data_IF_561989119558
#
_entry.id   IF_561989119558
#
_cell.length_a   1.000
_cell.length_b   1.000
_cell.length_c   1.000
_cell.angle_alpha   90.00
_cell.angle_beta   90.00
_cell.angle_gamma   90.00
#
_symmetry.space_group_name_H-M   'P 1'
#
loop_
_entity.id
_entity.type
_entity.pdbx_description
1 polymer ?
#
# COMPACT_ATOMS: atom_id res chain seq x y z
N UNK A 1 10.21 3.10 -10.76
CA UNK A 1 10.25 2.30 -9.39
C UNK A 1 10.33 0.50 -10.50
N UNK A 2 11.36 0.16 -10.00
CA UNK A 2 10.91 -1.73 -11.01
C UNK A 2 11.29 -2.54 -9.29
N UNK A 3 10.87 -3.90 -9.86
CA UNK A 3 11.55 -5.04 -8.58
C UNK A 3 12.79 -5.04 -8.98
N UNK A 4 12.78 -5.25 -7.91
CA UNK A 4 14.67 -5.51 -7.22
C UNK A 4 15.58 -4.19 -7.06
N UNK A 5 14.52 -2.53 -7.39
CA UNK A 5 15.18 -1.17 -6.49
C UNK A 5 15.35 -1.61 -5.21
N UNK A 6 16.37 -1.37 -4.59
CA UNK A 6 16.98 -0.87 -3.36
C UNK A 6 16.49 0.22 -2.89
N UNK A 7 16.13 0.21 -1.64
CA UNK A 7 15.70 1.99 -0.80
C UNK A 7 16.59 1.34 0.48
N UNK A 8 17.18 2.76 0.65
CA UNK A 8 17.63 3.03 1.85
C UNK A 8 17.01 4.16 2.52
N UNK A 9 17.19 3.80 3.60
CA UNK A 9 16.31 5.01 4.49
C UNK A 9 17.36 5.03 6.15
N UNK A 10 17.91 6.43 6.31
CA UNK A 10 18.77 6.92 7.93
C UNK A 10 17.84 7.53 8.66
N UNK A 11 18.06 7.32 9.93
CA UNK A 11 17.19 8.17 11.42
C UNK A 11 18.06 9.38 11.47
N UNK A 12 17.89 10.58 12.16
CA UNK A 12 18.24 11.20 12.81
C UNK A 12 19.50 10.50 14.21
N UNK A 13 20.00 9.20 14.31
CA UNK A 13 20.96 8.71 14.74
C UNK A 13 21.47 7.89 14.11
N UNK A 14 21.92 8.26 12.51
CA UNK A 14 22.36 7.58 11.24
C UNK A 14 22.13 5.88 11.47
N UNK A 15 21.31 5.53 12.06
CA UNK A 15 20.51 3.58 11.79
C UNK A 15 20.62 3.72 10.68
N UNK A 16 20.59 2.96 9.52
CA UNK A 16 20.00 2.47 8.32
C UNK A 16 19.30 1.59 8.68
N UNK A 17 18.18 1.74 7.38
CA UNK A 17 17.42 0.64 7.01
C UNK A 17 17.36 -0.03 5.42
N UNK A 18 17.47 -0.81 4.95
CA UNK A 18 17.69 -1.42 3.69
C UNK A 18 15.94 -2.21 3.09
N UNK A 19 15.39 -1.70 2.26
CA UNK A 19 14.08 -2.52 1.70
C UNK A 19 14.78 -2.53 0.07
N UNK A 20 14.12 -3.64 -0.59
CA UNK A 20 13.91 -4.13 -1.54
C UNK A 20 12.58 -4.32 -2.17
N UNK A 21 12.25 -3.77 -3.42
CA UNK A 21 11.11 -3.79 -4.14
C UNK A 21 11.05 -5.34 -4.69
N UNK A 22 10.76 -6.30 -3.82
CA UNK A 22 10.58 -7.61 -3.80
C UNK A 22 9.82 -7.94 -5.05
N UNK A 23 8.34 -7.77 -5.19
CA UNK A 23 7.75 -7.91 -6.22
C UNK A 23 6.48 -6.71 -6.40
N UNK A 24 6.60 -6.60 -7.99
CA UNK A 24 5.73 -6.06 -8.61
C UNK A 24 4.66 -6.65 -9.26
N UNK A 25 3.29 -6.56 -9.02
CA UNK A 25 1.91 -7.65 -9.49
C UNK A 25 1.32 -6.40 -10.51
N UNK A 26 0.60 -6.31 -11.02
CA UNK A 26 0.29 -5.70 -12.30
C UNK A 26 -0.78 -6.05 -12.84
N UNK A 27 -2.12 -5.97 -12.77
CA UNK A 27 -3.52 -6.30 -13.57
C UNK A 27 -4.11 -5.31 -13.97
N UNK A 28 -3.73 -5.35 -15.06
CA UNK A 28 -4.82 -4.48 -16.44
C UNK A 28 -6.28 -5.17 -16.69
N UNK A 29 -6.84 -4.24 -16.36
CA UNK A 29 -8.33 -5.16 -17.13
C UNK A 29 -8.49 -6.17 -16.80
N UNK A 30 -8.67 -7.01 -15.57
CA UNK A 30 -8.23 -7.67 -14.72
C UNK A 30 -9.96 -8.33 -14.73
N UNK A 31 -10.26 -9.65 -14.67
CA UNK A 31 -11.92 -10.19 -14.36
C UNK A 31 -12.33 -10.16 -12.62
N UNK A 32 -12.99 -9.06 -12.02
CA UNK A 32 -13.41 -9.64 -10.91
C UNK A 32 -14.95 -10.41 -11.17
N UNK A 33 -14.77 -11.50 -10.39
CA UNK A 33 -16.14 -12.63 -10.82
C UNK A 33 -16.57 -12.23 -9.33
N UNK A 34 -17.75 -12.51 -9.05
CA UNK A 34 -18.67 -13.06 -7.67
C UNK A 34 -18.26 -14.73 -7.35
N UNK A 35 -17.75 -14.39 -5.92
CA UNK A 35 -17.37 -15.83 -5.86
C UNK A 35 -18.57 -16.22 -5.17
N UNK A 36 -19.45 -17.17 -5.59
CA UNK A 36 -20.25 -17.83 -4.47
C UNK A 36 -20.23 -18.55 -3.90
N UNK A 37 -20.97 -18.20 -2.22
CA UNK A 37 -20.50 -19.22 -1.38
C UNK A 37 -20.55 -20.68 -1.38
N UNK A 38 -19.75 -21.57 -1.17
CA UNK A 38 -20.26 -22.75 -1.28
C UNK A 38 -21.39 -24.12 -0.90
N UNK A 39 -22.54 -23.96 -2.29
CA UNK A 39 -23.19 -25.07 -1.75
C UNK A 39 -23.76 -25.89 -2.97
N UNK A 40 -25.27 -26.40 -3.09
CA UNK A 40 -25.11 -27.66 -4.12
C UNK A 40 -25.76 -27.31 -4.91
N UNK A 41 -25.88 -25.47 -5.46
CA UNK A 41 -26.30 -25.17 -6.68
C UNK A 41 -25.37 -24.46 -7.27
N UNK A 42 -24.31 -25.15 -8.02
CA UNK A 42 -23.46 -24.42 -8.63
C UNK A 42 -23.80 -23.41 -10.02
N UNK A 43 -24.20 -22.35 -10.08
CA UNK A 43 -23.79 -21.07 -11.25
C UNK A 43 -22.34 -21.10 -11.42
N UNK A 44 -22.14 -20.88 -13.15
CA UNK A 44 -21.02 -20.12 -13.58
C UNK A 44 -20.58 -18.69 -12.58
N UNK A 45 -19.29 -18.79 -12.15
CA UNK A 45 -19.11 -17.41 -11.75
C UNK A 45 -19.64 -16.30 -12.71
N UNK A 46 -20.30 -14.99 -12.01
CA UNK A 46 -20.75 -13.88 -12.99
C UNK A 46 -19.63 -13.12 -12.88
N UNK A 47 -19.41 -12.21 -14.40
CA UNK A 47 -18.31 -11.28 -13.92
C UNK A 47 -19.37 -10.14 -13.58
N UNK A 48 -18.32 -9.62 -12.71
CA UNK A 48 -19.29 -8.11 -11.65
C UNK A 48 -18.43 -7.08 -12.47
N UNK A 49 -17.19 -6.69 -12.50
CA UNK A 49 -16.70 -5.93 -12.90
C UNK A 49 -15.22 -5.95 -13.82
N UNK A 50 -14.70 -5.06 -14.26
CA UNK A 50 -12.94 -5.28 -14.41
C UNK A 50 -12.39 -4.27 -13.59
N UNK A 51 -11.15 -4.85 -13.37
CA UNK A 51 -10.06 -3.63 -12.32
C UNK A 51 -8.68 -3.19 -13.05
N UNK A 52 -7.98 -2.61 -13.10
CA UNK A 52 -6.74 -2.18 -12.50
C UNK A 52 -6.41 -2.62 -11.75
N UNK A 53 -5.38 -3.14 -11.01
CA UNK A 53 -4.41 -3.24 -10.04
C UNK A 53 -3.05 -3.02 -9.69
N UNK A 54 -2.10 -2.41 -9.13
CA UNK A 54 -0.61 -2.39 -9.51
C UNK A 54 -0.40 -3.18 -7.66
N UNK A 55 0.08 -3.76 -7.54
CA UNK A 55 0.33 -4.73 -6.05
C UNK A 55 1.69 -4.10 -5.81
N UNK A 56 2.43 -3.28 -5.32
CA UNK A 56 3.99 -3.19 -4.72
C UNK A 56 4.29 -4.09 -3.43
N UNK A 57 5.21 -4.93 -3.53
CA UNK A 57 5.49 -5.52 -2.15
C UNK A 57 7.17 -5.37 -2.32
N UNK A 58 7.45 -5.04 -0.61
CA UNK A 58 8.52 -4.43 -0.01
C UNK A 58 9.50 -5.82 0.69
N UNK A 59 10.60 -5.84 0.80
CA UNK A 59 11.28 -6.84 1.82
C UNK A 59 12.19 -5.73 2.42
N UNK A 60 12.37 -5.92 4.00
CA UNK A 60 13.51 -5.40 4.19
C UNK A 60 15.04 -6.45 4.24
N UNK A 61 16.22 -6.11 3.55
CA UNK A 61 17.06 -6.88 3.47
C UNK A 61 18.13 -6.80 4.29
N UNK A 62 18.56 -6.23 5.05
CA UNK A 62 19.33 -5.57 5.64
C UNK A 62 19.52 -6.22 7.43
N UNK A 63 18.33 -7.11 7.63
CA UNK A 63 17.95 -7.56 8.48
C UNK A 63 17.23 -9.22 8.86
N UNK A 64 17.66 -10.24 9.54
CA UNK A 64 17.59 -11.92 9.88
C UNK A 64 16.31 -11.48 10.23
N UNK A 65 15.74 -10.50 10.29
CA UNK A 65 14.23 -10.30 10.63
C UNK A 65 13.64 -9.88 9.78
N UNK A 66 12.33 -10.99 9.08
CA UNK A 66 11.43 -10.41 8.20
C UNK A 66 10.54 -8.95 8.23
N UNK A 67 10.88 -8.08 7.52
CA UNK A 67 10.17 -6.68 8.36
C UNK A 67 9.84 -6.55 6.83
N UNK A 68 9.09 -5.95 6.24
CA UNK A 68 8.19 -5.42 4.99
C UNK A 68 7.11 -4.71 4.73
N UNK A 69 6.28 -4.54 3.61
CA UNK A 69 5.04 -3.69 3.05
C UNK A 69 4.53 -3.97 1.94
N UNK A 70 3.58 -4.11 1.80
CA UNK A 70 2.45 -4.03 0.64
C UNK A 70 1.64 -2.82 0.58
N UNK A 71 1.77 -2.43 -0.53
CA UNK A 71 1.00 -1.13 -1.19
C UNK A 71 0.23 -1.64 -2.37
N UNK A 72 -0.75 -1.34 -2.14
CA UNK A 72 -2.05 -1.65 -4.00
C UNK A 72 -2.49 -0.55 -4.13
N UNK A 73 -2.09 -0.19 -5.44
CA UNK A 73 -2.87 0.85 -5.73
C UNK A 73 -4.16 0.40 -6.89
N UNK A 74 -5.19 0.67 -7.07
CA UNK A 74 -6.22 0.40 -7.77
C UNK A 74 -7.42 1.12 -8.06
N UNK A 75 -8.21 1.06 -9.44
CA UNK A 75 -9.25 1.76 -9.79
C UNK A 75 -10.43 0.47 -10.32
N UNK A 76 -11.59 0.77 -10.64
CA UNK A 76 -12.29 0.18 -11.25
C UNK A 76 -12.05 0.67 -12.82
N UNK A 77 -12.20 -0.42 -13.73
CA UNK A 77 -11.84 -0.11 -14.76
C UNK A 77 -13.22 -0.28 -15.65
N UNK A 78 -13.64 0.75 -16.42
CA UNK A 78 -14.69 1.03 -17.02
C UNK A 78 -15.26 -0.41 -17.64
N UNK A 79 -16.54 -0.85 -17.11
CA UNK A 79 -17.38 -1.92 -17.44
C UNK A 79 -17.76 -2.44 -18.90
N UNK A 80 -17.46 -3.63 -18.93
CA UNK A 80 -17.70 -4.20 -19.94
C UNK A 80 -19.30 -5.10 -19.55
N UNK A 81 -19.58 -4.93 -18.44
CA UNK A 81 -20.99 -5.84 -17.96
C UNK A 81 -22.49 -5.03 -17.48
N UNK A 82 -23.19 -6.02 -17.84
CA UNK A 82 -24.94 -5.63 -17.83
C UNK A 82 -25.44 -5.55 -16.36
N UNK A 83 -24.83 -5.04 -15.25
CA UNK A 83 -25.31 -4.68 -14.49
C UNK A 83 -25.44 -3.19 -14.00
N UNK A 84 -26.93 -2.87 -13.59
CA UNK A 84 -26.97 -1.29 -13.49
C UNK A 84 -26.63 -0.61 -12.29
N UNK A 85 -26.09 -1.41 -11.14
CA UNK A 85 -25.48 -0.94 -9.95
C UNK A 85 -24.38 -0.62 -9.73
N UNK A 86 -24.07 0.63 -9.84
CA UNK A 86 -22.47 1.16 -9.57
C UNK A 86 -21.79 1.11 -10.62
N UNK A 87 -21.78 2.47 -11.35
CA UNK A 87 -20.58 2.94 -12.30
C UNK A 87 -19.17 2.29 -12.66
N UNK A 88 -18.57 2.62 -13.41
CA UNK A 88 -17.68 4.47 -13.39
C UNK A 88 -17.42 4.61 -14.62
N UNK A 89 -17.53 5.32 -15.49
CA UNK A 89 -16.75 5.76 -17.02
C UNK A 89 -15.66 5.89 -16.61
N UNK A 90 -14.78 5.47 -17.27
CA UNK A 90 -13.03 5.51 -17.88
C UNK A 90 -12.54 6.86 -17.62
N UNK A 91 -13.37 7.84 -17.99
CA UNK A 91 -13.03 9.31 -17.65
C UNK A 91 -13.55 9.88 -16.05
N UNK A 92 -14.31 9.05 -15.21
CA UNK A 92 -14.45 9.08 -13.66
C UNK A 92 -14.11 8.13 -12.65
N UNK A 93 -13.57 7.20 -12.98
CA UNK A 93 -13.13 6.40 -12.00
C UNK A 93 -12.17 6.87 -11.18
N UNK A 94 -12.26 6.15 -9.58
CA UNK A 94 -11.62 7.00 -9.33
C UNK A 94 -10.18 6.43 -8.34
N UNK A 95 -9.15 6.46 -8.23
CA UNK A 95 -8.19 5.68 -7.96
C UNK A 95 -8.45 5.82 -6.33
N UNK A 96 -8.05 4.36 -5.93
CA UNK A 96 -7.65 4.19 -4.15
C UNK A 96 -6.06 3.63 -4.16
N UNK A 97 -6.12 3.94 -3.54
CA UNK A 97 -5.13 3.10 -2.54
C UNK A 97 -5.26 2.21 -1.12
N UNK A 98 -4.55 1.09 -0.65
CA UNK A 98 -4.47 0.31 0.18
C UNK A 98 -3.51 -0.31 0.94
N UNK A 99 -2.63 -0.96 2.04
CA UNK A 99 -1.90 -1.52 1.91
C UNK A 99 -1.61 -1.70 3.41
N UNK A 100 -0.35 -2.68 3.78
CA UNK A 100 -0.05 -2.66 5.36
C UNK A 100 1.33 -2.03 5.19
N UNK A 101 1.75 -1.98 6.06
CA UNK A 101 3.64 -1.86 6.75
C UNK A 101 4.14 -2.59 7.85
N UNK A 102 4.46 -3.47 7.74
CA UNK A 102 4.88 -4.28 8.72
C UNK A 102 6.37 -4.16 9.40
N UNK A 103 6.57 -3.21 9.70
CA UNK A 103 7.94 -3.26 10.40
C UNK A 103 7.86 -3.48 11.76
N UNK A 104 7.95 -4.75 12.14
CA UNK A 104 8.42 -5.11 13.28
C UNK A 104 9.52 -5.99 13.49
N UNK A 105 10.48 -5.81 14.78
CA UNK A 105 11.40 -6.67 15.11
C UNK A 105 10.52 -7.54 15.93
N UNK A 106 10.62 -8.73 15.31
CA UNK A 106 9.85 -9.56 15.60
C UNK A 106 8.83 -10.65 14.59
N UNK A 107 8.81 -11.77 14.37
CA UNK A 107 8.49 -12.74 13.37
C UNK A 107 6.74 -12.67 13.12
N UNK A 108 6.52 -11.94 11.91
CA UNK A 108 5.43 -12.60 11.63
C UNK A 108 5.50 -12.91 9.96
N UNK A 109 6.26 -13.81 9.03
CA UNK A 109 4.93 -14.16 7.77
C UNK A 109 3.18 -14.57 7.77
N UNK A 110 2.86 -13.85 8.85
CA UNK A 110 1.29 -13.31 9.17
C UNK A 110 0.97 -12.50 8.23
N UNK A 111 0.56 -12.65 6.76
CA UNK A 111 -0.32 -12.23 5.90
C UNK A 111 -1.52 -12.60 6.64
N UNK A 112 -1.96 -11.72 7.33
CA UNK A 112 -3.08 -11.66 7.86
C UNK A 112 -4.03 -10.81 7.25
N UNK A 113 -5.77 -10.98 6.81
CA UNK A 113 -6.33 -10.22 6.37
C UNK A 113 -6.64 -9.32 7.35
N UNK A 114 -6.46 -8.85 8.41
CA UNK A 114 -6.72 -7.41 9.57
C UNK A 114 -5.16 -6.75 9.11
N UNK A 115 -5.61 -6.56 7.87
CA UNK A 115 -5.48 -4.74 7.44
C UNK A 115 -5.67 -3.62 8.45
N UNK A 116 -6.70 -3.71 8.90
CA UNK A 116 -7.29 -2.87 10.32
C UNK A 116 -5.85 -2.87 11.06
N UNK A 117 -5.33 -3.66 11.44
CA UNK A 117 -4.40 -3.66 12.64
C UNK A 117 -2.79 -3.48 11.91
N UNK A 118 -2.41 -3.75 11.14
CA UNK A 118 -1.34 -3.30 10.22
C UNK A 118 -1.71 -2.47 9.15
N UNK A 119 -2.59 -2.13 9.14
CA UNK A 119 -2.34 -0.73 7.60
C UNK A 119 -2.23 0.41 7.91
N UNK A 120 -2.48 1.18 6.86
CA UNK A 120 -2.19 2.59 6.62
C UNK A 120 -3.46 2.47 6.15
N UNK A 121 -3.56 3.77 6.68
CA UNK A 121 -5.23 4.20 5.93
C UNK A 121 -4.71 5.06 4.38
N UNK A 122 -5.03 4.58 3.58
CA UNK A 122 -4.83 5.46 2.37
C UNK A 122 -5.76 6.54 2.00
N UNK A 123 -5.65 7.38 1.20
CA UNK A 123 -6.52 8.30 0.73
C UNK A 123 -7.00 7.73 -0.51
N UNK A 124 -8.37 8.07 -1.32
CA UNK A 124 -8.70 7.81 -2.05
C UNK A 124 -9.22 9.19 -2.97
N UNK A 125 -9.78 8.66 -4.17
CA UNK A 125 -9.98 9.88 -5.06
C UNK A 125 -9.06 10.75 -5.33
N UNK A 126 -9.75 11.78 -5.49
CA UNK A 126 -8.79 13.03 -6.10
C UNK A 126 -7.48 13.23 -4.96
N UNK A 127 -7.29 13.04 -3.90
CA UNK A 127 -6.51 13.18 -2.84
C UNK A 127 -4.98 11.78 -3.49
N UNK A 128 -5.01 11.32 -4.36
CA UNK A 128 -4.01 10.33 -4.69
C UNK A 128 -3.77 11.06 -6.16
N UNK A 129 -4.66 11.98 -6.71
CA UNK A 129 -4.25 12.94 -8.22
C UNK A 129 -3.97 14.68 -7.87
N UNK A 130 -4.00 14.68 -6.18
CA UNK A 130 -3.88 15.95 -6.18
C UNK A 130 -4.90 16.91 -4.85
N UNK A 131 -4.57 18.08 -4.27
CA UNK A 131 -2.94 18.43 -4.28
C UNK A 131 -1.97 17.66 -3.55
N UNK A 132 -1.08 17.95 -4.51
CA UNK A 132 0.17 17.40 -3.50
C UNK A 132 0.88 17.99 -2.75
N UNK A 133 2.00 17.29 -1.59
CA UNK A 133 2.84 18.17 -0.69
C UNK A 133 3.90 18.20 -1.41
N UNK A 134 4.86 19.22 -1.12
CA UNK A 134 5.97 19.10 -1.45
C UNK A 134 6.89 18.51 -0.15
N UNK A 135 7.71 17.75 -0.69
CA UNK A 135 8.63 17.71 0.52
C UNK A 135 10.32 17.66 0.12
N UNK A 136 11.47 18.02 1.40
CA UNK A 136 12.43 18.37 0.82
C UNK A 136 13.06 17.18 1.78
N UNK A 137 14.21 16.33 1.21
CA UNK A 137 15.02 15.46 1.76
C UNK A 137 16.11 15.43 1.89
N UNK A 138 17.13 15.85 2.09
CA UNK A 138 18.68 15.61 2.29
C UNK A 138 18.81 16.88 0.91
N UNK A 139 18.34 17.90 0.41
CA UNK A 139 18.41 18.60 -0.52
C UNK A 139 17.85 18.17 -1.76
N UNK A 140 17.14 16.76 -1.71
CA UNK A 140 15.98 16.32 -2.88
C UNK A 140 14.92 16.97 -2.39
N UNK A 141 14.65 17.09 -3.50
CA UNK A 141 12.96 17.61 -3.70
C UNK A 141 12.36 16.65 -4.12
N UNK A 142 11.07 16.62 -3.43
CA UNK A 142 10.05 15.45 -4.03
C UNK A 142 8.40 17.03 -4.13
N UNK A 143 7.92 16.53 -5.00
CA UNK A 143 6.83 17.64 -5.50
C UNK A 143 5.68 16.68 -5.81
N UNK A 144 5.21 15.53 -5.89
CA UNK A 144 4.02 15.06 -6.08
C UNK A 144 3.97 13.78 -4.76
N UNK A 145 4.19 14.72 -3.32
CA UNK A 145 4.32 13.49 -2.20
C UNK A 145 2.27 13.56 -1.42
N UNK A 146 2.30 12.35 -1.40
CA UNK A 146 1.27 12.08 -0.42
C UNK A 146 1.05 11.21 0.99
N UNK A 147 1.06 11.41 1.93
CA UNK A 147 1.01 11.20 3.27
C UNK A 147 0.04 9.69 3.58
N UNK A 148 0.08 8.42 3.97
CA UNK A 148 -0.30 7.53 4.32
C UNK A 148 -0.18 7.14 5.63
N UNK A 149 -1.35 7.26 6.40
CA UNK A 149 -1.40 7.44 8.07
C UNK A 149 -2.16 5.91 8.42
N UNK A 150 -1.26 5.37 9.84
CA UNK A 150 -1.48 4.30 10.41
C UNK A 150 -3.26 4.10 10.43
N UNK A 151 -3.64 2.92 10.95
CA UNK A 151 -5.05 2.78 11.47
C UNK A 151 -4.81 2.72 12.77
N UNK A 152 -5.61 3.53 13.56
CA UNK A 152 -5.30 3.65 15.11
C UNK A 152 -5.80 2.00 15.67
N UNK A 153 -5.35 1.88 16.48
CA UNK A 153 -5.64 0.47 17.53
C UNK A 153 -6.68 0.24 18.09
N UNK A 154 -7.51 -0.54 17.10
CA UNK A 154 -8.55 -0.99 18.03
C UNK A 154 -8.54 -2.04 19.29
N UNK A 155 -9.16 -2.61 19.85
CA UNK A 155 -9.32 -3.26 21.18
C UNK A 155 -8.93 -4.73 20.63
N UNK A 156 -9.65 -4.78 19.42
CA UNK A 156 -9.42 -6.15 18.00
C UNK A 156 -8.57 -6.08 17.84
N UNK A 157 -7.10 -5.22 18.14
CA UNK A 157 -6.07 -5.55 17.25
C UNK A 157 -4.78 -6.50 18.81
N UNK A 158 -5.53 -6.45 19.76
CA UNK A 158 -4.56 -7.57 20.87
C UNK A 158 -4.62 -8.61 20.75
N UNK A 159 -3.92 -9.62 20.73
CA UNK A 159 -2.43 -9.60 21.07
C UNK A 159 -1.38 -8.94 19.86
N UNK A 160 -2.03 -8.87 18.17
CA UNK A 160 -1.03 -7.98 17.24
C UNK A 160 -0.68 -6.70 17.41
N UNK A 161 0.73 -6.64 17.60
CA UNK A 161 1.38 -5.48 17.78
C UNK A 161 1.18 -4.57 17.01
N UNK A 162 0.93 -3.21 17.12
CA UNK A 162 0.49 -2.34 15.90
C UNK A 162 1.61 -1.75 15.23
N UNK A 163 1.52 -1.15 13.93
CA UNK A 163 2.99 -1.10 13.20
C UNK A 163 3.65 -0.18 13.76
N UNK A 164 5.09 -0.38 13.97
CA UNK A 164 5.78 0.79 14.43
C UNK A 164 6.20 2.13 13.27
N UNK A 165 5.52 2.00 12.13
CA UNK A 165 5.73 3.21 11.25
C UNK A 165 3.71 3.71 11.38
N UNK A 166 3.85 4.73 11.88
CA UNK A 166 2.38 5.16 11.73
C UNK A 166 2.51 6.14 10.32
N UNK A 167 3.16 6.87 10.05
CA UNK A 167 3.15 7.86 8.51
C UNK A 167 4.09 6.92 7.29
N UNK A 168 3.73 6.92 6.33
CA UNK A 168 4.33 6.89 5.30
C UNK A 168 4.00 7.96 4.04
N UNK A 169 5.88 8.22 3.53
CA UNK A 169 5.24 9.37 2.37
C UNK A 169 5.56 8.85 1.26
N UNK A 170 4.83 8.83 0.10
CA UNK A 170 4.73 8.45 -1.05
C UNK A 170 5.01 9.60 -2.18
N UNK A 171 6.22 9.39 -2.89
CA UNK A 171 6.20 10.04 -4.10
C UNK A 171 5.95 9.33 -5.17
N UNK A 172 5.13 9.89 -6.14
CA UNK A 172 4.45 9.50 -7.57
C UNK A 172 5.70 8.86 -8.82
N UNK A 173 6.91 9.46 -8.30
CA UNK A 173 8.16 8.84 -8.93
C UNK A 173 8.68 8.21 -8.32
N UNK A 174 9.31 8.25 -6.78
CA UNK A 174 9.98 7.84 -6.38
C UNK A 174 9.83 7.10 -5.51
N UNK A 175 8.45 6.34 -5.30
CA UNK A 175 7.86 5.78 -4.37
C UNK A 175 8.22 6.46 -2.77
N UNK A 176 8.54 5.49 -1.45
CA UNK A 176 8.13 6.22 -0.05
C UNK A 176 9.61 6.79 -0.66
N UNK A 177 9.30 7.83 0.52
CA UNK A 177 10.20 8.54 0.75
C UNK A 177 10.95 9.31 2.19
N UNK A 178 9.70 9.45 2.69
CA UNK A 178 10.27 9.39 4.23
C UNK A 178 8.74 8.19 4.94
N UNK A 179 9.27 7.70 6.26
CA UNK A 179 8.85 7.00 6.99
C UNK A 179 9.07 7.66 8.64
N UNK A 180 7.73 7.91 9.36
CA UNK A 180 7.66 8.57 10.46
C UNK A 180 7.19 7.25 11.00
N UNK A 181 7.72 6.85 12.93
CA UNK A 181 7.24 5.72 13.33
C UNK A 181 6.15 6.28 14.52
N UNK A 182 5.81 5.88 15.39
CA UNK A 182 5.18 5.79 16.24
C UNK A 182 5.42 6.41 17.44
N UNK A 183 7.27 6.33 17.29
CA UNK A 183 7.75 7.29 18.53
C UNK A 183 8.45 8.64 18.04
N UNK A 184 8.24 8.85 16.88
CA UNK A 184 8.24 10.05 15.61
C UNK A 184 9.67 10.01 15.22
N UNK A 185 10.17 9.23 15.00
CA UNK A 185 11.36 8.58 14.69
C UNK A 185 11.11 8.94 13.51
N UNK A 186 11.80 10.03 12.43
CA UNK A 186 11.56 9.92 10.76
C UNK A 186 13.22 9.57 10.05
N UNK A 187 12.42 8.37 9.17
CA UNK A 187 13.78 7.19 8.51
C UNK A 187 13.11 8.56 7.52
N UNK A 188 14.56 8.78 6.56
CA UNK A 188 14.41 9.73 5.03
C UNK A 188 15.15 8.44 4.37
N UNK A 189 14.91 8.73 3.06
CA UNK A 189 15.23 7.95 1.83
C UNK A 189 16.65 8.61 1.66
N UNK A 190 17.27 7.77 1.67
CA UNK A 190 19.18 8.27 0.85
C UNK A 190 18.74 8.54 -0.50
N UNK A 191 19.10 9.29 -1.04
CA UNK A 191 19.48 9.87 -2.68
C UNK A 191 19.28 8.04 -3.47
#
# INVERSE_FOLDING_TARGET
>A
MRQGDTWQFENGRGYRRTYQVSQIIDYTQAEKKEVQPPGPNFSSPKLLNYFDQKTVRLTRIDSVRVGGGEFRFYRGAAQLTNRSFDGYDKNKSSFYAKGEWSAFVGNTDLISDYYHCRGLKFPRGSALEGPFQQLSIRGRQYTEVVAFVGTSRGPDCAPTPASFMQELYYDRRAGIVRMVSLGGEVWDRLP
#
